data_IF_179252716996
#
_entry.id   IF_179252716996
#
_cell.length_a   1.000
_cell.length_b   1.000
_cell.length_c   1.000
_cell.angle_alpha   90.00
_cell.angle_beta   90.00
_cell.angle_gamma   90.00
#
_symmetry.space_group_name_H-M   'P 1'
#
loop_
_entity.id
_entity.type
_entity.pdbx_description
1 polymer ?
#
# COMPACT_ATOMS: atom_id res chain seq x y z
N UNK A 1 2.75 -14.70 -22.07
CA UNK A 1 3.30 -15.24 -20.93
C UNK A 1 3.35 -14.04 -19.68
N UNK A 2 3.54 -12.78 -19.70
CA UNK A 2 2.97 -12.09 -18.77
C UNK A 2 1.98 -12.00 -17.71
N UNK A 3 0.14 -12.73 -18.81
CA UNK A 3 -0.63 -12.63 -18.10
C UNK A 3 -0.97 -14.50 -17.17
N UNK A 4 -0.11 -14.74 -17.36
CA UNK A 4 0.39 -16.07 -16.60
C UNK A 4 0.43 -15.66 -15.30
N UNK A 5 1.53 -14.81 -15.08
CA UNK A 5 1.95 -14.01 -13.92
C UNK A 5 1.22 -13.48 -12.81
N UNK A 6 0.60 -12.52 -13.95
CA UNK A 6 -0.33 -11.76 -13.22
C UNK A 6 -1.64 -12.73 -12.41
N UNK A 7 -1.82 -13.70 -13.14
CA UNK A 7 -2.99 -14.70 -12.90
C UNK A 7 -2.79 -15.70 -11.74
N UNK A 8 -1.35 -16.25 -11.97
CA UNK A 8 -1.12 -16.59 -10.53
C UNK A 8 -0.88 -15.80 -9.15
N UNK A 9 -0.05 -14.17 -9.35
CA UNK A 9 -0.78 -13.88 -8.09
C UNK A 9 -2.05 -12.98 -7.79
N UNK A 10 -2.22 -13.36 -8.79
CA UNK A 10 -4.26 -12.67 -8.71
C UNK A 10 -4.80 -14.24 -7.71
N UNK A 11 -4.55 -15.53 -7.62
CA UNK A 11 -4.83 -16.29 -7.08
C UNK A 11 -4.51 -16.08 -5.44
N UNK A 12 -2.93 -15.95 -5.38
CA UNK A 12 -2.62 -15.62 -4.01
C UNK A 12 -3.27 -14.13 -3.52
N UNK A 13 -3.30 -13.35 -4.06
CA UNK A 13 -4.63 -12.45 -3.61
C UNK A 13 -6.22 -12.78 -3.34
N UNK A 14 -6.66 -13.62 -3.85
CA UNK A 14 -8.41 -13.90 -3.43
C UNK A 14 -8.19 -15.29 -3.34
N UNK A 15 -8.30 -15.14 -1.74
CA UNK A 15 -8.00 -16.90 -0.86
C UNK A 15 -9.54 -16.73 -0.06
N UNK A 16 -9.52 -18.06 0.12
CA UNK A 16 -10.77 -18.51 0.47
C UNK A 16 -10.52 -18.06 2.13
N UNK A 17 -11.44 -16.85 2.61
CA UNK A 17 -11.47 -16.78 4.01
C UNK A 17 -12.81 -17.50 4.95
N UNK A 18 -13.85 -17.67 4.03
CA UNK A 18 -14.20 -19.19 4.39
C UNK A 18 -14.85 -20.32 3.37
N UNK A 19 -14.28 -21.10 3.38
CA UNK A 19 -14.58 -22.16 2.46
C UNK A 19 -15.99 -22.97 2.53
N UNK A 20 -16.43 -22.83 3.23
CA UNK A 20 -17.74 -23.49 3.69
C UNK A 20 -18.85 -22.56 2.66
N UNK A 21 -18.88 -21.57 2.59
CA UNK A 21 -19.49 -19.92 2.58
C UNK A 21 -18.82 -20.03 1.18
N UNK A 22 -17.61 -20.62 0.31
CA UNK A 22 -17.17 -20.12 -0.83
C UNK A 22 -16.82 -18.66 -0.57
N UNK A 23 -16.79 -18.20 0.25
CA UNK A 23 -16.45 -16.56 0.16
C UNK A 23 -14.42 -16.38 0.35
N UNK A 24 -14.38 -15.39 -0.72
CA UNK A 24 -12.62 -15.26 -1.26
C UNK A 24 -12.56 -13.96 -0.29
N UNK A 25 -11.28 -13.37 0.39
CA UNK A 25 -11.00 -12.15 0.87
C UNK A 25 -10.30 -11.75 -0.08
N UNK A 26 -9.80 -10.66 0.19
CA UNK A 26 -8.31 -9.58 -0.76
C UNK A 26 -7.67 -9.59 0.32
N UNK A 27 -6.23 -10.63 0.03
CA UNK A 27 -5.23 -10.87 0.78
C UNK A 27 -4.29 -9.74 0.90
N UNK A 28 -4.52 -8.65 -0.02
CA UNK A 28 -3.36 -7.30 -0.23
C UNK A 28 -3.96 -6.31 0.19
N UNK A 29 -5.39 -6.30 0.15
CA UNK A 29 -6.06 -5.02 0.85
C UNK A 29 -5.99 -5.61 2.54
N UNK A 30 -6.03 -7.04 2.96
CA UNK A 30 -5.55 -7.29 4.30
C UNK A 30 -4.29 -6.86 4.49
N UNK A 31 -3.79 -6.66 3.71
CA UNK A 31 -1.76 -6.35 4.00
C UNK A 31 -1.87 -4.59 4.55
N UNK A 32 -2.59 -3.57 3.93
CA UNK A 32 -2.77 -2.37 4.15
C UNK A 32 -4.06 -2.04 5.42
N UNK A 33 -4.69 -2.62 5.46
CA UNK A 33 -5.47 -2.72 6.77
C UNK A 33 -5.21 -2.89 8.28
N UNK A 34 -4.42 -4.13 7.91
CA UNK A 34 -3.25 -4.65 8.76
C UNK A 34 -2.51 -3.48 9.32
N UNK A 35 -1.46 -2.95 8.44
CA UNK A 35 -1.15 -1.85 8.43
C UNK A 35 -1.47 -0.83 9.12
N UNK A 36 -2.41 -0.01 8.82
CA UNK A 36 -3.02 1.27 8.95
C UNK A 36 -3.60 1.04 10.09
N UNK A 37 -4.26 -0.09 10.77
CA UNK A 37 -4.39 -0.51 12.27
C UNK A 37 -3.00 -0.62 13.49
N UNK A 38 -2.75 -1.22 12.38
CA UNK A 38 -0.78 -1.14 13.93
C UNK A 38 -0.29 -0.40 14.19
N UNK A 39 -0.31 0.53 13.13
CA UNK A 39 0.57 2.49 13.01
C UNK A 39 -0.41 2.63 13.90
N UNK A 40 -1.88 2.86 13.00
CA UNK A 40 -3.19 3.52 14.14
C UNK A 40 -2.88 3.47 16.09
N UNK A 41 -2.54 2.52 16.33
CA UNK A 41 -2.60 1.83 17.68
C UNK A 41 -1.06 2.46 18.15
N UNK A 42 -0.29 1.95 17.41
CA UNK A 42 1.15 2.25 17.69
C UNK A 42 2.54 2.16 17.39
N UNK A 43 3.36 3.33 17.12
CA UNK A 43 4.23 3.39 16.42
C UNK A 43 5.84 3.24 17.29
N UNK A 44 5.37 2.57 18.08
CA UNK A 44 6.70 1.83 18.68
C UNK A 44 7.38 1.02 18.16
N UNK A 45 8.88 0.87 18.03
CA UNK A 45 9.39 0.10 17.55
C UNK A 45 9.29 -0.90 17.20
N UNK A 46 8.52 -1.29 18.64
CA UNK A 46 8.35 -2.84 18.78
C UNK A 46 7.32 -3.45 17.46
N UNK A 47 6.11 -2.69 17.84
CA UNK A 47 4.85 -2.51 16.70
C UNK A 47 5.49 -2.49 15.08
N UNK A 48 6.26 -1.41 14.97
CA UNK A 48 6.70 -1.64 13.33
C UNK A 48 7.58 -2.96 13.04
N UNK A 49 8.40 -3.88 14.25
CA UNK A 49 8.96 -4.87 14.20
C UNK A 49 8.12 -6.01 13.89
N UNK A 50 6.64 -5.97 14.37
CA UNK A 50 5.85 -7.25 14.28
C UNK A 50 5.43 -6.91 12.98
N UNK A 51 4.80 -5.84 13.06
CA UNK A 51 4.26 -5.62 11.01
C UNK A 51 4.98 -6.46 10.17
N UNK A 52 6.49 -5.65 10.38
CA UNK A 52 7.43 -6.03 9.47
C UNK A 52 7.41 -7.46 8.92
N UNK A 53 7.32 -8.26 10.27
CA UNK A 53 7.45 -9.69 10.61
C UNK A 53 6.17 -10.19 9.20
N UNK A 54 5.13 -9.68 9.85
CA UNK A 54 3.76 -10.26 8.97
C UNK A 54 4.21 -9.57 7.88
N UNK A 55 4.39 -8.87 7.10
CA UNK A 55 4.77 -8.38 5.84
C UNK A 55 5.42 -9.65 5.36
N UNK A 56 6.88 -9.76 5.92
CA UNK A 56 7.63 -10.31 5.54
C UNK A 56 7.07 -12.04 5.64
N UNK A 57 6.43 -12.45 6.79
CA UNK A 57 5.89 -13.51 5.97
C UNK A 57 5.21 -13.56 4.77
N UNK A 58 3.93 -13.06 4.80
CA UNK A 58 3.58 -12.93 3.22
C UNK A 58 3.81 -12.45 2.08
N UNK A 59 4.83 -11.64 2.13
CA UNK A 59 5.62 -11.81 0.62
C UNK A 59 6.76 -12.77 0.66
N UNK A 60 7.22 -13.88 1.38
CA UNK A 60 8.16 -15.03 1.44
C UNK A 60 7.52 -15.94 1.33
N UNK A 61 6.27 -16.25 1.12
CA UNK A 61 5.29 -17.70 1.22
C UNK A 61 6.04 -18.65 -0.22
N UNK A 62 5.73 -19.65 -0.17
CA UNK A 62 6.18 -20.17 -0.84
C UNK A 62 5.70 -19.88 -2.35
N UNK A 63 4.17 -19.79 -2.25
CA UNK A 63 4.21 -19.35 -4.01
C UNK A 63 4.57 -18.04 -4.45
N UNK A 64 4.88 -16.85 -4.14
CA UNK A 64 5.96 -16.05 -4.68
C UNK A 64 7.22 -15.87 -4.92
N UNK A 65 7.67 -16.98 -3.64
CA UNK A 65 9.26 -17.36 -3.72
C UNK A 65 9.25 -17.96 -5.54
N UNK A 66 8.60 -19.13 -5.25
CA UNK A 66 8.60 -20.03 -6.42
C UNK A 66 8.55 -18.84 -7.63
N UNK A 67 7.42 -17.82 -8.14
CA UNK A 67 7.87 -16.90 -9.23
C UNK A 67 8.45 -16.08 -9.45
N UNK A 68 8.81 -15.82 -7.94
CA UNK A 68 10.57 -14.58 -8.21
C UNK A 68 11.59 -15.12 -8.45
N UNK A 69 11.66 -17.13 -8.12
CA UNK A 69 12.37 -17.84 -8.45
C UNK A 69 12.57 -18.76 -10.09
N UNK A 70 11.64 -18.95 -10.75
CA UNK A 70 11.33 -18.77 -12.02
C UNK A 70 11.30 -17.66 -13.23
N UNK A 71 11.11 -16.26 -12.82
CA UNK A 71 11.31 -15.26 -13.49
C UNK A 71 11.11 -13.63 -12.79
N UNK A 72 12.14 -13.07 -12.25
CA UNK A 72 12.23 -12.52 -11.05
C UNK A 72 11.77 -11.03 -11.91
N UNK A 73 11.75 -11.24 -13.11
CA UNK A 73 11.95 -9.62 -13.43
C UNK A 73 9.93 -9.34 -13.49
N UNK A 74 9.71 -10.73 -14.44
CA UNK A 74 8.16 -10.54 -14.90
C UNK A 74 7.69 -10.67 -13.46
N UNK A 75 7.96 -11.36 -12.53
CA UNK A 75 7.21 -11.70 -11.10
C UNK A 75 7.09 -10.17 -10.55
N UNK A 76 8.04 -9.39 -9.94
CA UNK A 76 8.06 -8.03 -9.69
C UNK A 76 7.32 -7.34 -10.48
N UNK A 77 7.28 -7.24 -11.45
CA UNK A 77 6.03 -6.04 -12.64
C UNK A 77 4.69 -6.70 -11.76
N UNK A 78 4.67 -7.83 -11.61
CA UNK A 78 3.13 -8.38 -11.83
C UNK A 78 2.71 -8.42 -10.15
N UNK A 79 3.69 -8.49 -9.03
CA UNK A 79 3.69 -8.40 -8.26
C UNK A 79 2.96 -6.62 -7.56
N UNK A 80 4.07 -5.71 -8.51
CA UNK A 80 3.85 -4.43 -8.34
C UNK A 80 2.85 -4.09 -8.47
N UNK A 81 2.27 -4.63 -9.71
CA UNK A 81 0.38 -4.33 -10.14
C UNK A 81 -0.65 -4.60 -9.40
N UNK A 82 -0.10 -5.73 -8.27
CA UNK A 82 -1.08 -6.75 -7.43
C UNK A 82 -1.19 -5.57 -6.53
N UNK A 83 0.04 -5.15 -5.56
CA UNK A 83 0.22 -4.23 -4.91
C UNK A 83 -0.31 -2.95 -5.36
N UNK A 84 -0.42 -2.28 -6.33
CA UNK A 84 -0.78 -1.05 -6.89
C UNK A 84 -2.81 -0.70 -6.72
N UNK A 85 -3.09 -1.89 -7.52
CA UNK A 85 -4.31 -1.90 -7.67
C UNK A 85 -4.88 -2.33 -6.23
N UNK A 86 -4.45 -3.10 -5.23
CA UNK A 86 -4.83 -3.29 -3.82
C UNK A 86 -4.62 -1.78 -3.19
N UNK A 87 -3.53 -1.50 -3.66
CA UNK A 87 -3.42 0.02 -2.67
C UNK A 87 -4.52 0.92 -3.20
N UNK A 88 -5.05 1.09 -4.54
CA UNK A 88 -6.10 2.12 -4.70
C UNK A 88 -7.50 1.60 -4.72
N UNK A 89 -7.50 0.26 -3.89
CA UNK A 89 -8.81 -0.22 -3.88
C UNK A 89 -9.27 0.15 -2.23
N UNK A 90 -7.62 0.27 -1.68
CA UNK A 90 -8.01 0.69 -0.04
C UNK A 90 -8.22 2.08 -0.32
N UNK A 91 -7.69 2.91 -1.14
CA UNK A 91 -8.08 4.57 -1.24
C UNK A 91 -9.07 4.69 -1.33
N UNK A 92 -9.42 4.00 -2.18
CA UNK A 92 -10.77 4.74 -3.09
C UNK A 92 -12.65 3.90 -2.12
N UNK A 93 -12.30 3.09 -1.52
CA UNK A 93 -12.99 2.85 -0.28
C UNK A 93 -12.74 3.73 1.12
N UNK A 94 -11.96 4.22 1.09
CA UNK A 94 -11.54 5.26 2.49
C UNK A 94 -12.44 6.61 1.41
N UNK A 95 -12.37 6.58 0.49
CA UNK A 95 -12.74 7.79 -0.09
C UNK A 95 -14.34 8.21 0.13
N UNK A 96 -15.22 6.77 -0.17
CA UNK A 96 -16.50 6.39 -0.41
C UNK A 96 -16.91 6.64 0.80
N UNK A 97 -16.10 6.10 2.06
CA UNK A 97 -16.96 6.00 3.20
C UNK A 97 -17.37 7.40 3.76
N UNK A 98 -18.75 7.46 3.81
CA UNK A 98 -19.04 8.61 4.38
C UNK A 98 -19.03 9.03 6.13
N UNK A 99 -18.26 7.84 6.25
CA UNK A 99 -17.86 8.15 7.89
C UNK A 99 -16.39 9.09 7.68
N UNK A 100 -15.61 8.48 6.94
CA UNK A 100 -14.45 8.85 6.72
C UNK A 100 -14.02 10.47 6.22
N UNK A 101 -15.14 10.73 4.95
CA UNK A 101 -15.49 11.91 4.73
C UNK A 101 -16.41 12.93 5.95
N UNK A 102 -16.46 12.62 6.71
CA UNK A 102 -17.15 13.22 7.58
C UNK A 102 -16.11 13.97 8.66
N UNK A 103 -17.09 15.08 9.53
CA UNK A 103 -16.23 15.79 10.21
C UNK A 103 -17.33 15.98 11.70
N UNK A 104 -17.00 15.95 13.18
CA UNK A 104 -17.75 16.00 14.45
C UNK A 104 -18.68 15.07 14.33
N UNK A 105 -18.32 13.59 14.44
CA UNK A 105 -18.73 12.26 13.98
C UNK A 105 -20.09 12.12 13.29
N UNK A 106 -19.34 12.13 12.65
CA UNK A 106 -20.82 12.25 10.56
C UNK A 106 -21.90 13.46 10.66
N UNK A 107 -21.72 14.63 12.02
CA UNK A 107 -22.81 15.55 11.53
C UNK A 107 -22.56 16.87 10.00
N UNK A 108 -20.60 16.25 9.59
CA UNK A 108 -20.61 17.59 8.69
C UNK A 108 -19.81 16.89 7.59
N UNK A 109 -20.07 16.88 6.56
CA UNK A 109 -18.99 16.46 5.34
C UNK A 109 -18.28 17.21 4.90
N UNK A 110 -17.10 16.48 4.96
CA UNK A 110 -15.92 17.13 4.22
C UNK A 110 -16.03 17.41 2.94
N UNK A 111 -15.16 18.66 2.33
CA UNK A 111 -15.14 18.91 0.98
C UNK A 111 -13.87 18.21 0.59
N UNK A 112 -13.74 18.22 -0.69
CA UNK A 112 -12.95 17.25 -1.69
C UNK A 112 -11.51 16.89 -1.21
N UNK A 113 -10.89 18.88 -1.38
CA UNK A 113 -9.94 18.77 -0.70
C UNK A 113 -9.28 18.44 0.76
N UNK A 114 -10.68 18.66 1.59
CA UNK A 114 -10.31 18.49 2.92
C UNK A 114 -9.92 16.72 2.92
N UNK A 115 -10.87 15.80 2.37
CA UNK A 115 -10.46 14.47 2.37
C UNK A 115 -9.33 14.14 1.43
N UNK A 116 -9.03 14.74 0.82
CA UNK A 116 -7.31 13.98 -0.16
C UNK A 116 -6.22 14.83 0.88
N UNK A 117 -6.66 16.08 1.64
CA UNK A 117 -5.60 16.46 2.38
C UNK A 117 -5.83 15.29 3.93
N UNK A 118 -6.28 15.11 4.20
CA UNK A 118 -6.58 13.78 5.09
C UNK A 118 -6.03 12.29 4.93
N UNK A 119 -6.37 12.08 3.45
CA UNK A 119 -5.73 10.80 3.16
C UNK A 119 -4.14 10.90 2.69
N UNK A 120 -3.88 11.90 3.01
CA UNK A 120 -2.32 12.31 2.57
C UNK A 120 -1.86 12.34 3.75
N UNK A 121 -2.59 12.97 4.68
CA UNK A 121 -1.98 12.19 5.99
C UNK A 121 -1.47 11.24 6.50
N UNK A 122 -2.68 10.07 6.12
CA UNK A 122 -2.62 8.67 6.82
C UNK A 122 -1.45 8.18 5.92
N UNK A 123 -1.22 8.47 4.57
CA UNK A 123 -0.52 7.67 3.07
C UNK A 123 0.84 8.32 4.02
N UNK A 124 1.06 9.57 4.25
CA UNK A 124 2.44 10.13 4.31
C UNK A 124 2.61 9.86 5.81
N UNK A 125 2.10 10.49 6.70
CA UNK A 125 2.56 10.59 7.95
C UNK A 125 2.60 9.07 8.76
N UNK A 126 1.70 8.76 8.35
CA UNK A 126 1.30 7.01 9.01
C UNK A 126 1.70 5.99 8.28
N UNK A 127 1.39 5.15 7.15
CA UNK A 127 1.84 5.12 6.42
C UNK A 127 2.99 4.57 5.61
N UNK A 128 3.81 5.54 4.87
CA UNK A 128 4.99 5.69 4.35
C UNK A 128 6.22 5.86 5.57
N UNK A 129 6.00 6.52 6.38
CA UNK A 129 7.02 6.79 7.34
C UNK A 129 7.09 5.28 8.50
N UNK A 130 5.96 4.78 8.34
CA UNK A 130 6.30 3.10 9.09
C UNK A 130 6.89 2.42 8.21
N UNK A 131 6.67 2.53 6.98
CA UNK A 131 7.40 1.63 5.78
C UNK A 131 8.99 1.91 5.87
N UNK A 132 9.04 3.52 5.56
CA UNK A 132 10.50 4.01 5.65
C UNK A 132 11.43 3.35 7.26
N UNK A 133 10.69 3.13 8.23
CA UNK A 133 10.63 2.60 9.44
C UNK A 133 11.47 1.20 9.44
N UNK A 134 10.74 0.43 8.55
CA UNK A 134 11.25 -1.03 8.30
C UNK A 134 12.56 -1.52 7.44
N UNK A 135 13.46 -2.35 7.59
CA UNK A 135 14.54 -3.07 7.23
C UNK A 135 14.21 -2.26 5.31
N UNK A 136 14.95 -2.49 4.53
CA UNK A 136 15.24 -1.97 2.88
C UNK A 136 14.71 -3.76 2.76
N UNK A 137 13.44 -3.68 1.31
CA UNK A 137 13.22 -4.94 1.08
C UNK A 137 12.50 -4.79 -0.40
N UNK A 138 12.40 -5.27 -1.15
CA UNK A 138 11.08 -5.25 -2.85
C UNK A 138 10.43 -4.83 -2.51
N UNK A 139 9.61 -5.81 -1.64
CA UNK A 139 8.38 -5.61 -0.97
C UNK A 139 7.80 -4.10 -0.30
N UNK A 140 8.81 -3.60 0.43
CA UNK A 140 8.45 -2.12 1.03
C UNK A 140 8.46 -1.06 0.12
N UNK A 141 9.58 -0.46 -0.67
CA UNK A 141 9.83 -0.09 -1.66
C UNK A 141 8.89 -0.25 -2.85
N UNK A 142 7.99 -1.44 -3.18
CA UNK A 142 6.74 -1.39 -4.31
C UNK A 142 5.56 -0.86 -3.24
N UNK A 143 5.30 -1.05 -1.91
CA UNK A 143 4.56 -0.75 -1.28
C UNK A 143 4.73 0.92 -1.16
N UNK A 144 5.53 1.26 -0.78
CA UNK A 144 5.79 3.18 -0.79
C UNK A 144 4.98 3.20 -2.12
N UNK A 145 5.79 2.89 -3.09
CA UNK A 145 5.63 3.48 -4.30
C UNK A 145 4.18 3.37 -4.85
N UNK A 146 3.66 2.35 -4.88
CA UNK A 146 2.00 1.60 -4.43
C UNK A 146 1.13 2.87 -3.95
N UNK A 147 1.49 3.08 -3.11
CA UNK A 147 0.41 3.68 -1.91
C UNK A 147 0.19 5.36 -2.29
N UNK A 148 1.64 5.92 -2.48
CA UNK A 148 1.62 7.18 -3.35
C UNK A 148 0.51 7.25 -4.89
N UNK A 149 1.12 5.99 -5.30
CA UNK A 149 0.29 6.58 -6.79
C UNK A 149 -1.19 6.83 -6.93
N UNK A 150 -1.26 5.25 -5.81
CA UNK A 150 -2.77 5.03 -5.30
C UNK A 150 -3.39 6.38 -4.82
N UNK A 151 -2.96 7.00 -3.90
CA UNK A 151 -3.37 8.71 -3.72
C UNK A 151 -3.34 9.45 -4.65
N UNK A 152 -2.04 9.86 -5.41
CA UNK A 152 -2.05 10.48 -6.80
C UNK A 152 -3.94 10.52 -7.63
N UNK A 153 -3.44 8.97 -7.88
CA UNK A 153 -4.57 8.54 -8.91
C UNK A 153 -6.48 8.68 -8.28
N UNK A 154 -6.58 8.36 -7.04
CA UNK A 154 -7.86 8.35 -6.25
C UNK A 154 -8.15 9.80 -6.29
N UNK A 155 -7.00 11.29 -5.70
CA UNK A 155 -7.80 12.29 -5.08
C UNK A 155 -7.07 13.62 -6.58
N UNK A 156 -6.51 12.58 -7.66
CA UNK A 156 -6.26 13.34 -8.98
C UNK A 156 -6.01 15.39 -9.02
N UNK A 157 -6.67 15.86 -9.17
CA UNK A 157 -6.29 17.39 -8.81
C UNK A 157 -6.23 17.69 -7.96
N UNK A 158 -7.07 16.95 -6.85
CA UNK A 158 -7.10 17.68 -5.03
C UNK A 158 -5.68 16.62 -4.37
N UNK A 159 -5.02 15.82 -4.72
CA UNK A 159 -4.21 15.69 -4.57
C UNK A 159 -3.10 16.61 -4.21
N UNK A 160 -2.70 16.61 -3.41
CA UNK A 160 -1.38 17.36 -2.46
C UNK A 160 -0.08 16.74 -2.64
N UNK A 161 0.93 17.69 -3.19
CA UNK A 161 2.25 17.19 -3.32
C UNK A 161 3.06 16.21 -2.25
N UNK A 162 3.98 15.21 -2.30
CA UNK A 162 4.21 14.52 -1.20
C UNK A 162 4.93 15.43 -0.49
N UNK A 163 5.98 16.35 -0.47
CA UNK A 163 6.86 17.16 0.62
C UNK A 163 5.85 17.97 1.42
N UNK A 164 4.81 17.72 0.88
CA UNK A 164 3.66 18.73 1.98
C UNK A 164 3.77 18.37 3.54
N UNK A 165 3.87 16.65 3.11
CA UNK A 165 3.67 15.88 4.61
C UNK A 165 4.46 15.61 5.30
N UNK A 166 5.75 15.26 4.66
CA UNK A 166 7.04 14.95 5.39
C UNK A 166 7.47 16.13 6.19
N UNK A 167 8.16 15.96 7.91
CA UNK A 167 8.36 16.72 8.61
C UNK A 167 9.97 16.89 8.42
N UNK A 168 10.88 16.40 8.02
CA UNK A 168 12.32 15.78 7.97
C UNK A 168 12.49 15.28 6.64
N UNK A 169 13.19 16.34 5.77
CA UNK A 169 14.08 16.14 4.55
C UNK A 169 14.60 15.14 4.13
N UNK A 170 15.40 14.59 5.45
CA UNK A 170 15.89 13.23 4.98
C UNK A 170 14.32 12.08 4.84
N UNK A 171 13.48 12.17 5.41
CA UNK A 171 12.65 11.19 5.33
C UNK A 171 12.36 11.68 3.85
N UNK A 172 12.02 12.61 3.46
CA UNK A 172 11.38 12.83 2.10
C UNK A 172 12.43 12.82 0.69
N UNK A 173 13.42 13.13 1.61
CA UNK A 173 14.58 12.36 0.44
C UNK A 173 14.95 11.03 -0.11
N UNK A 174 14.45 10.12 1.15
CA UNK A 174 14.83 8.61 0.90
C UNK A 174 13.52 8.01 0.04
N UNK A 175 12.50 8.68 0.61
CA UNK A 175 10.99 8.90 -0.35
C UNK A 175 11.52 9.14 -1.70
N UNK A 176 11.79 9.75 -1.85
CA UNK A 176 11.97 9.92 -3.13
C UNK A 176 12.85 9.34 -3.84
N UNK A 177 13.59 8.85 -3.66
CA UNK A 177 14.94 7.76 -4.44
C UNK A 177 13.94 6.71 -4.10
N UNK A 178 13.45 5.90 -3.72
CA UNK A 178 12.80 4.92 -3.28
C UNK A 178 11.44 5.18 -4.49
N UNK A 179 11.31 6.14 -4.93
CA UNK A 179 10.06 6.51 -5.86
C UNK A 179 10.60 6.25 -6.88
N UNK A 180 11.85 7.02 -7.45
CA UNK A 180 12.24 7.14 -8.51
C UNK A 180 12.90 5.94 -9.35
N UNK A 181 13.68 5.02 -8.01
CA UNK A 181 14.39 3.85 -8.74
C UNK A 181 13.27 2.43 -8.60
N UNK A 182 12.03 2.78 -7.80
CA UNK A 182 11.04 2.02 -8.63
C UNK A 182 10.11 1.87 -9.79
N UNK A 183 9.74 3.34 -10.06
CA UNK A 183 9.47 3.92 -11.26
C UNK A 183 10.20 3.19 -12.32
N UNK A 184 11.83 3.37 -12.30
CA UNK A 184 12.37 2.97 -13.09
C UNK A 184 13.01 1.43 -13.28
N UNK A 185 12.53 0.83 -12.30
CA UNK A 185 12.46 -1.16 -12.48
C UNK A 185 11.17 -1.48 -12.86
N UNK A 186 10.19 -0.96 -12.74
CA UNK A 186 8.80 -1.39 -12.83
C UNK A 186 8.39 -1.41 -14.26
N UNK A 187 9.29 0.23 -15.15
CA UNK A 187 8.78 0.59 -16.43
C UNK A 187 7.51 1.73 -16.35
N UNK A 188 7.29 2.14 -15.35
CA UNK A 188 6.23 3.18 -14.92
C UNK A 188 5.93 4.42 -16.02
N UNK A 189 7.49 4.46 -16.39
CA UNK A 189 7.70 5.82 -17.39
C UNK A 189 8.00 5.16 -18.83
#
# INVERSE_FOLDING_TARGET
>A
MQDSYQNKIKAIRYQYIDRKKKRKGDMFVAQWLNLKIAVAQSNSARNIRKIEKELNDFYRQPDLHALLSENSKIAKKAIFNEIKDSATVYQQACAEDSNYASKLFGLMKMKEDEVANKAGNEVYNQVVRSLLLMSDSFWRNQMIVAIHLAYQEVFGKNAFKADLFFEEIDEYNEFEKIIEKTIKEQGVI
#
